data_IF_740452564107
#
_entry.id   IF_740452564107
#
_cell.length_a   1.000
_cell.length_b   1.000
_cell.length_c   1.000
_cell.angle_alpha   90.00
_cell.angle_beta   90.00
_cell.angle_gamma   90.00
#
_symmetry.space_group_name_H-M   'P 1'
#
loop_
_entity.id
_entity.type
_entity.pdbx_description
1 polymer ?
#
# COMPACT_ATOMS: atom_id res chain seq x y z
N UNK A 1 8.91 -18.42 9.09
CA UNK A 1 8.58 -18.78 7.36
C UNK A 1 9.83 -17.75 7.01
N UNK A 2 10.71 -18.13 6.78
CA UNK A 2 11.52 -16.90 6.18
C UNK A 2 11.04 -16.41 4.70
N UNK A 3 10.42 -15.17 4.52
CA UNK A 3 10.30 -14.57 3.23
C UNK A 3 11.10 -14.17 2.18
N UNK A 4 11.95 -14.63 1.12
CA UNK A 4 12.43 -14.81 0.26
C UNK A 4 12.55 -13.35 -0.33
N UNK A 5 12.86 -12.49 0.15
CA UNK A 5 12.55 -11.18 -0.70
C UNK A 5 13.31 -10.84 -1.97
N UNK A 6 14.04 -11.98 -2.42
CA UNK A 6 14.61 -11.69 -3.81
C UNK A 6 13.67 -12.26 -5.11
N UNK A 7 12.36 -12.10 -4.55
CA UNK A 7 11.47 -12.71 -5.64
C UNK A 7 10.27 -11.90 -5.96
N UNK A 8 9.85 -11.14 -5.85
CA UNK A 8 8.44 -9.95 -5.55
C UNK A 8 7.71 -10.42 -4.26
N UNK A 9 6.50 -9.33 -4.09
CA UNK A 9 5.61 -9.21 -3.18
C UNK A 9 4.64 -10.30 -3.33
N UNK A 10 4.57 -10.74 -4.84
CA UNK A 10 3.33 -11.95 -4.99
C UNK A 10 3.86 -13.63 -4.57
N UNK A 11 2.72 -14.21 -4.73
CA UNK A 11 3.25 -15.71 -4.38
C UNK A 11 3.14 -16.00 -6.36
N UNK A 12 3.71 -17.14 -6.84
CA UNK A 12 3.45 -17.39 -8.30
C UNK A 12 1.95 -17.57 -8.23
N UNK A 13 0.86 -18.00 -7.56
CA UNK A 13 -0.01 -18.58 -7.64
C UNK A 13 -1.21 -16.93 -7.50
N UNK A 14 -1.05 -15.93 -7.06
CA UNK A 14 -1.28 -14.99 -7.01
C UNK A 14 -1.25 -14.24 -8.32
N UNK A 15 0.24 -14.48 -8.57
CA UNK A 15 0.82 -13.74 -10.60
C UNK A 15 -0.01 -14.62 -11.61
N UNK A 16 0.16 -15.73 -11.35
CA UNK A 16 -0.75 -16.58 -12.30
C UNK A 16 -2.41 -15.88 -12.00
N UNK A 17 -2.83 -15.97 -10.90
CA UNK A 17 -4.30 -15.44 -11.19
C UNK A 17 -4.33 -13.61 -11.88
N UNK A 18 -3.66 -12.62 -11.64
CA UNK A 18 -3.36 -11.83 -12.13
C UNK A 18 -3.48 -11.73 -13.69
N UNK A 19 -2.63 -12.50 -14.37
CA UNK A 19 -2.50 -12.76 -15.67
C UNK A 19 -3.88 -13.95 -15.63
N UNK A 20 -4.50 -14.51 -15.76
CA UNK A 20 -5.57 -14.84 -15.82
C UNK A 20 -6.48 -14.56 -15.69
N UNK A 21 -6.89 -13.03 -15.01
CA UNK A 21 -7.99 -12.41 -14.90
C UNK A 21 -8.88 -13.03 -14.01
N UNK A 22 -8.16 -14.05 -13.14
CA UNK A 22 -9.41 -14.49 -12.15
C UNK A 22 -9.70 -13.56 -10.65
N UNK A 23 -8.36 -12.42 -10.33
CA UNK A 23 -8.32 -11.74 -9.38
C UNK A 23 -7.28 -10.73 -10.23
N UNK A 24 -7.28 -10.09 -9.13
CA UNK A 24 -6.24 -8.84 -9.13
C UNK A 24 -5.57 -8.04 -7.81
N UNK A 25 -4.81 -9.18 -7.62
CA UNK A 25 -3.78 -8.80 -5.85
C UNK A 25 -2.32 -7.62 -6.94
N UNK A 26 -2.93 -6.47 -5.85
CA UNK A 26 -1.64 -5.72 -5.73
C UNK A 26 -1.17 -5.89 -4.49
N UNK A 27 0.46 -5.31 -4.53
CA UNK A 27 1.04 -4.85 -3.06
C UNK A 27 1.94 -4.15 -3.59
N UNK A 28 2.90 -3.55 -2.10
CA UNK A 28 3.68 -2.63 -2.22
C UNK A 28 3.93 -1.77 -0.69
N UNK A 29 4.28 -0.44 -0.62
CA UNK A 29 4.28 0.14 0.72
C UNK A 29 3.24 0.80 1.02
N UNK A 30 2.57 0.71 2.04
CA UNK A 30 1.57 1.66 1.96
C UNK A 30 1.47 2.67 3.44
N UNK A 31 2.67 2.50 4.54
CA UNK A 31 2.53 3.46 5.21
C UNK A 31 4.00 3.77 6.04
N UNK A 32 4.57 4.43 6.74
CA UNK A 32 5.99 4.53 7.11
C UNK A 32 5.60 5.45 8.39
N UNK A 33 6.77 4.86 9.13
CA UNK A 33 6.84 5.18 11.00
C UNK A 33 7.98 5.94 10.60
N UNK A 34 7.97 7.37 11.75
CA UNK A 34 9.04 8.20 12.31
C UNK A 34 9.39 9.42 10.81
N UNK A 35 8.80 8.86 9.95
CA UNK A 35 9.35 9.97 9.12
C UNK A 35 8.37 10.72 8.03
N UNK A 36 8.32 12.45 7.92
CA UNK A 36 7.28 13.17 7.19
C UNK A 36 7.30 12.64 6.22
N UNK A 37 5.94 12.57 5.99
CA UNK A 37 5.21 12.25 4.63
C UNK A 37 4.97 13.45 3.97
N UNK A 38 4.31 13.42 2.87
CA UNK A 38 4.09 14.49 1.45
C UNK A 38 3.01 15.75 2.20
N UNK A 39 2.37 15.91 3.49
CA UNK A 39 1.73 16.27 3.99
C UNK A 39 2.28 16.79 5.77
N UNK A 40 3.59 16.81 5.04
CA UNK A 40 4.36 17.07 6.69
C UNK A 40 3.99 16.86 8.15
N UNK A 41 3.19 15.37 8.06
CA UNK A 41 2.99 14.87 9.21
C UNK A 41 3.92 13.50 9.36
N UNK A 42 4.19 13.35 10.68
CA UNK A 42 4.95 12.20 10.86
C UNK A 42 3.78 11.31 11.66
N UNK A 43 4.11 9.88 11.67
CA UNK A 43 3.68 8.69 12.37
C UNK A 43 4.48 8.70 13.32
N UNK A 44 4.43 8.07 14.76
CA UNK A 44 5.33 7.83 15.83
C UNK A 44 5.39 6.25 15.71
N UNK A 45 6.89 5.54 15.87
CA UNK A 45 6.64 4.17 15.38
C UNK A 45 5.96 3.46 16.60
N UNK A 46 5.54 3.86 17.88
CA UNK A 46 5.00 3.51 18.75
C UNK A 46 3.10 2.87 18.06
N UNK A 47 2.73 4.64 17.67
CA UNK A 47 1.45 4.75 17.28
C UNK A 47 1.35 3.52 16.26
N UNK A 48 2.11 3.83 14.85
CA UNK A 48 1.83 3.33 14.28
C UNK A 48 1.98 1.39 14.35
N UNK A 49 2.83 1.34 14.99
CA UNK A 49 2.56 -0.23 15.20
C UNK A 49 1.40 -1.06 16.44
N UNK A 50 0.76 0.07 16.97
CA UNK A 50 -0.09 -0.43 17.78
C UNK A 50 -1.58 -0.78 16.63
N UNK A 51 -1.68 0.59 16.12
CA UNK A 51 -2.39 0.66 15.05
C UNK A 51 -2.61 -0.42 14.14
N UNK A 52 -0.92 -0.99 13.47
CA UNK A 52 -0.79 -1.70 12.68
C UNK A 52 -1.49 -3.36 13.32
N UNK A 53 -0.88 -3.37 14.61
CA UNK A 53 -1.95 -4.89 15.22
C UNK A 53 -3.27 -4.82 15.35
N UNK A 54 -3.69 -3.42 15.69
CA UNK A 54 -5.12 -3.99 15.92
C UNK A 54 -5.87 -3.66 14.76
N UNK A 55 -5.42 -3.32 13.14
CA UNK A 55 -5.71 -3.44 11.68
C UNK A 55 -5.61 -5.07 11.36
N UNK A 56 -4.25 -5.45 11.67
CA UNK A 56 -4.54 -7.25 11.37
C UNK A 56 -5.49 -7.50 12.23
N UNK A 57 -6.06 -7.56 12.80
CA UNK A 57 -7.62 -8.15 13.30
C UNK A 57 -8.51 -7.99 12.45
N UNK A 58 -8.66 -7.05 11.33
CA UNK A 58 -9.36 -6.98 10.57
C UNK A 58 -9.24 -7.61 9.17
N UNK A 59 -7.52 -7.55 9.07
CA UNK A 59 -7.21 -8.30 7.65
C UNK A 59 -7.63 -9.56 8.04
N UNK A 60 -7.31 -10.34 9.22
CA UNK A 60 -7.40 -11.96 9.36
C UNK A 60 -9.13 -12.33 9.12
N UNK A 61 -9.64 -11.19 9.62
CA UNK A 61 -11.08 -11.79 9.63
C UNK A 61 -12.05 -11.26 8.55
N UNK A 62 -11.08 -11.12 7.40
CA UNK A 62 -11.44 -10.56 6.20
C UNK A 62 -12.54 -9.36 6.13
N UNK A 63 -12.34 -8.12 6.86
CA UNK A 63 -13.20 -6.90 7.16
C UNK A 63 -12.30 -6.04 6.48
N UNK A 64 -11.17 -5.82 6.25
CA UNK A 64 -9.92 -5.00 5.85
C UNK A 64 -10.64 -4.65 4.42
N UNK A 65 -11.34 -3.92 4.74
CA UNK A 65 -12.03 -3.07 2.93
C UNK A 65 -11.33 -2.07 2.81
N UNK A 66 -11.25 -1.25 1.65
CA UNK A 66 -10.87 0.38 1.39
C UNK A 66 -11.80 1.16 0.38
N UNK A 67 -11.92 2.21 0.17
CA UNK A 67 -12.68 2.76 -0.46
C UNK A 67 -11.48 3.44 -1.62
N UNK A 68 -12.58 3.93 -2.86
CA UNK A 68 -11.58 4.48 -4.09
C UNK A 68 -11.65 5.98 -3.62
N UNK A 69 -10.53 6.54 -3.60
CA UNK A 69 -10.64 7.66 -2.90
C UNK A 69 -10.66 7.86 -1.22
N UNK A 70 -10.43 9.14 -1.14
CA UNK A 70 -10.68 9.23 0.27
C UNK A 70 -11.73 10.29 0.83
N UNK A 71 -13.04 9.70 1.35
CA UNK A 71 -14.41 10.16 1.46
C UNK A 71 -14.09 11.16 3.08
N UNK A 72 -15.44 12.26 2.53
CA UNK A 72 -15.19 12.73 4.24
C UNK A 72 -15.64 12.21 5.23
N UNK A 73 -16.63 11.03 5.11
CA UNK A 73 -16.86 10.31 5.98
C UNK A 73 -15.53 9.17 6.68
N UNK A 74 -15.73 9.31 7.81
CA UNK A 74 -14.24 8.37 8.29
C UNK A 74 -14.89 6.79 8.66
N UNK A 75 -16.15 6.47 8.12
CA UNK A 75 -16.79 4.83 8.13
C UNK A 75 -16.69 4.82 6.90
N UNK A 76 -15.69 3.31 6.79
CA UNK A 76 -16.17 3.10 5.06
C UNK A 76 -17.62 2.69 5.13
N UNK A 77 -17.92 2.98 3.58
CA UNK A 77 -19.17 2.73 2.91
C UNK A 77 -18.66 1.37 1.89
N UNK A 78 -19.58 0.77 2.17
CA UNK A 78 -19.76 -0.99 1.35
C UNK A 78 -19.94 -0.20 0.27
N UNK A 79 -21.11 0.81 -0.15
CA UNK A 79 -21.24 0.86 -1.86
C UNK A 79 -19.91 1.28 -2.49
N UNK A 80 -18.86 1.92 -1.62
CA UNK A 80 -17.46 2.68 -2.42
C UNK A 80 -16.81 1.46 -2.13
N UNK A 81 -16.67 0.76 -2.04
CA UNK A 81 -15.40 -0.48 -1.42
C UNK A 81 -14.96 -0.58 -2.77
N UNK A 82 -13.93 -1.00 -2.73
CA UNK A 82 -13.02 -0.74 -4.02
C UNK A 82 -12.04 -1.97 -4.13
N UNK A 83 -11.60 -2.67 -2.71
CA UNK A 83 -10.44 -3.54 -2.15
C UNK A 83 -10.48 -3.99 -0.90
N UNK A 84 -9.91 -5.33 -0.77
CA UNK A 84 -9.85 -5.96 0.67
C UNK A 84 -8.44 -6.02 1.14
N UNK A 85 -8.00 -5.78 1.91
CA UNK A 85 -6.34 -6.11 2.55
C UNK A 85 -6.68 -7.41 3.33
N UNK A 86 -5.49 -7.56 2.20
CA UNK A 86 -5.51 -9.63 2.65
C UNK A 86 -4.13 -9.52 3.37
N UNK A 87 -2.89 -9.12 3.71
CA UNK A 87 -2.10 -8.73 4.21
C UNK A 87 -1.09 -7.92 4.97
N UNK A 88 -0.99 -7.69 5.96
CA UNK A 88 0.26 -6.39 6.28
C UNK A 88 1.63 -6.57 7.09
N UNK A 89 2.75 -6.30 6.91
CA UNK A 89 3.85 -6.62 7.41
C UNK A 89 4.89 -5.27 7.16
N UNK A 90 5.94 -5.98 8.31
CA UNK A 90 6.91 -4.60 8.37
C UNK A 90 8.18 -4.83 7.64
N UNK A 91 8.30 -4.03 6.93
CA UNK A 91 10.04 -4.15 6.50
C UNK A 91 10.88 -2.78 7.05
N UNK A 92 11.48 -2.82 7.83
CA UNK A 92 12.28 -1.70 8.41
C UNK A 92 11.19 -1.29 9.46
N UNK A 93 11.25 0.25 8.71
CA UNK A 93 10.16 1.29 9.02
C UNK A 93 8.59 1.30 8.43
N UNK A 94 9.18 0.87 7.11
CA UNK A 94 7.80 0.65 6.49
C UNK A 94 7.04 -0.25 6.59
N UNK A 95 5.74 0.43 6.27
CA UNK A 95 4.61 -0.89 6.53
C UNK A 95 4.15 -1.50 4.96
N UNK A 96 4.31 -2.32 4.68
CA UNK A 96 3.89 -2.96 3.83
C UNK A 96 2.92 -3.38 3.59
N UNK A 97 2.09 -3.74 2.51
CA UNK A 97 0.83 -4.29 2.41
C UNK A 97 0.32 -4.80 1.23
N UNK A 98 -0.54 -5.66 1.33
CA UNK A 98 -1.10 -6.57 0.26
C UNK A 98 -2.88 -6.55 -0.07
N UNK A 99 -3.17 -6.09 -1.31
CA UNK A 99 -4.55 -5.95 -1.43
C UNK A 99 -4.97 -6.33 -2.46
N UNK A 100 -6.36 -7.18 -2.44
CA UNK A 100 -7.29 -7.77 -3.64
C UNK A 100 -8.46 -6.56 -4.11
N UNK A 101 -7.59 -6.42 -5.36
CA UNK A 101 -9.11 -5.63 -6.12
C UNK A 101 -10.28 -6.51 -6.10
N UNK A 102 -11.43 -5.65 -5.63
CA UNK A 102 -12.53 -6.69 -5.85
C UNK A 102 -13.58 -6.32 -6.78
N UNK A 103 -14.48 -7.12 -7.26
CA UNK A 103 -15.58 -7.11 -8.42
C UNK A 103 -16.54 -6.33 -8.31
N UNK A 104 -16.22 -5.36 -7.39
CA UNK A 104 -17.70 -4.20 -7.24
C UNK A 104 -16.82 -2.77 -8.33
N UNK A 105 -18.49 -1.85 -8.35
CA UNK A 105 -18.17 -0.68 -9.16
C UNK A 105 -17.14 0.23 -9.02
N UNK A 106 -16.41 0.27 -7.92
CA UNK A 106 -15.00 1.06 -7.56
C UNK A 106 -13.80 0.02 -7.70
N UNK A 107 -13.98 -1.12 -7.36
CA UNK A 107 -13.12 -2.09 -7.73
C UNK A 107 -12.58 -2.13 -9.32
N UNK A 108 -14.11 -2.43 -10.04
CA UNK A 108 -13.79 -2.26 -11.51
C UNK A 108 -12.89 -0.77 -11.78
N UNK A 109 -13.46 -0.12 -11.18
CA UNK A 109 -12.44 1.54 -11.91
C UNK A 109 -10.88 1.30 -11.93
N UNK A 110 -10.33 0.72 -10.73
CA UNK A 110 -9.21 0.32 -10.28
C UNK A 110 -8.53 -0.66 -11.08
N UNK A 111 -9.47 -1.86 -11.15
CA UNK A 111 -8.99 -2.72 -12.31
C UNK A 111 -8.50 -1.77 -13.20
N UNK A 112 -9.48 -1.46 -14.47
CA UNK A 112 -9.21 -0.78 -15.42
C UNK A 112 -8.37 0.41 -15.49
N UNK A 113 -7.85 1.22 -14.55
CA UNK A 113 -6.64 2.42 -14.65
C UNK A 113 -5.30 1.46 -14.40
N UNK A 114 -5.30 0.07 -13.83
CA UNK A 114 -3.99 -0.39 -13.76
C UNK A 114 -4.01 -1.42 -14.92
N UNK A 115 -5.21 -2.16 -15.60
CA UNK A 115 -4.87 -2.42 -17.13
C UNK A 115 -4.67 -1.55 -17.79
N UNK A 116 -5.22 -0.33 -18.21
CA UNK A 116 -4.64 0.55 -18.78
C UNK A 116 -3.51 1.43 -18.44
N UNK A 117 -2.24 0.51 -17.90
CA UNK A 117 -1.31 1.09 -17.56
C UNK A 117 -1.00 2.25 -16.48
N UNK A 118 -2.11 2.14 -15.30
CA UNK A 118 -2.00 3.57 -14.72
C UNK A 118 -1.96 2.91 -13.13
N UNK A 119 -1.25 3.75 -12.28
CA UNK A 119 -0.75 3.56 -11.11
C UNK A 119 -1.82 4.08 -10.10
N UNK A 120 -1.98 2.85 -8.96
CA UNK A 120 -2.59 2.95 -7.94
C UNK A 120 -2.09 3.66 -6.43
N UNK A 121 -2.02 4.80 -6.45
CA UNK A 121 -1.71 5.21 -4.59
C UNK A 121 -1.98 4.23 -3.83
N UNK A 122 -2.20 4.29 -2.23
CA UNK A 122 -2.30 3.99 -1.19
C UNK A 122 -2.05 4.90 -0.36
N UNK A 123 -3.23 5.17 1.02
CA UNK A 123 -3.28 6.16 2.30
C UNK A 123 -3.86 5.87 2.81
N UNK A 124 -3.51 5.87 3.92
CA UNK A 124 -4.15 5.56 5.68
C UNK A 124 -4.95 6.72 5.56
N UNK A 125 -6.75 6.58 6.15
CA UNK A 125 -7.71 6.89 6.58
C UNK A 125 -7.66 6.96 8.15
N UNK A 126 -7.56 7.70 9.10
CA UNK A 126 -7.73 7.49 10.31
C UNK A 126 -8.55 9.02 11.07
N UNK A 127 -8.91 8.79 12.34
CA UNK A 127 -9.12 9.83 13.52
C UNK A 127 -7.71 9.84 14.33
N UNK A 128 -7.56 11.09 14.71
CA UNK A 128 -7.07 11.41 16.15
C UNK A 128 -6.62 12.86 16.30
N UNK A 129 -6.06 13.05 17.40
CA UNK A 129 -4.95 14.42 17.77
C UNK A 129 -4.10 14.54 16.92
N UNK A 130 -3.34 15.48 17.00
CA UNK A 130 -1.77 16.22 16.13
C UNK A 130 -1.67 17.39 17.00
N UNK A 131 -0.29 17.44 16.92
CA UNK A 131 0.26 18.72 17.47
C UNK A 131 1.34 19.08 16.89
N UNK A 132 1.85 20.16 16.31
CA UNK A 132 2.82 20.99 15.76
C UNK A 132 4.25 20.71 16.80
N UNK A 133 5.67 20.23 15.75
CA UNK A 133 6.38 20.33 16.52
C UNK A 133 7.75 20.97 15.26
N UNK A 134 8.70 21.54 15.31
CA UNK A 134 9.78 21.48 13.98
C UNK A 134 9.48 21.43 13.39
N UNK A 135 8.14 22.31 12.77
CA UNK A 135 7.58 22.51 11.30
C UNK A 135 6.69 20.99 10.93
N UNK A 136 6.55 20.40 11.89
CA UNK A 136 5.89 18.96 11.54
C UNK A 136 4.58 18.98 12.36
N UNK A 137 3.72 18.05 11.76
CA UNK A 137 2.56 17.77 12.29
C UNK A 137 2.96 16.52 12.63
N UNK A 138 2.26 16.27 14.29
CA UNK A 138 2.77 14.83 15.10
C UNK A 138 1.74 14.35 15.40
N UNK A 139 1.52 12.71 14.91
CA UNK A 139 0.08 12.07 15.20
C UNK A 139 0.03 11.63 16.81
N UNK A 140 -0.83 11.68 17.44
CA UNK A 140 -0.48 11.65 18.61
C UNK A 140 -1.23 9.80 19.28
N UNK A 141 -1.12 9.90 20.44
CA UNK A 141 -1.06 8.60 20.90
C UNK A 141 -2.61 7.77 21.06
N UNK A 142 -3.81 9.13 20.87
CA UNK A 142 -5.55 8.45 20.70
C UNK A 142 -5.77 8.54 19.40
N UNK A 143 -4.67 8.15 18.46
CA UNK A 143 -5.08 8.19 16.85
C UNK A 143 -5.50 6.71 16.15
N UNK A 144 -6.58 6.47 15.32
CA UNK A 144 -7.20 5.31 15.11
C UNK A 144 -7.03 5.28 14.02
N UNK A 145 -6.28 4.36 13.30
CA UNK A 145 -6.44 3.73 11.76
C UNK A 145 -8.01 3.03 11.68
N UNK A 146 -8.26 3.65 10.44
CA UNK A 146 -9.84 3.18 10.17
C UNK A 146 -9.82 2.31 8.93
N UNK A 147 -9.02 2.75 8.19
CA UNK A 147 -8.73 1.65 6.81
C UNK A 147 -7.48 2.11 5.94
N UNK A 148 -6.97 1.69 4.60
CA UNK A 148 -6.33 2.02 3.83
C UNK A 148 -7.47 2.24 2.50
N UNK A 149 -6.83 3.20 1.65
CA UNK A 149 -8.07 3.93 0.18
C UNK A 149 -6.72 3.83 -0.70
N UNK A 150 -7.38 3.72 -1.60
CA UNK A 150 -6.86 3.66 -3.11
C UNK A 150 -6.86 5.15 -3.73
N UNK A 151 -5.98 5.96 -4.05
CA UNK A 151 -5.86 7.25 -4.24
C UNK A 151 -5.07 7.40 -5.45
N UNK A 152 -5.05 8.41 -6.11
CA UNK A 152 -4.41 9.14 -7.26
C UNK A 152 -2.97 9.34 -6.64
N UNK A 153 -2.73 9.94 -5.66
CA UNK A 153 -1.79 11.07 -5.48
C UNK A 153 -1.51 10.76 -3.65
N UNK A 154 -1.01 9.52 -3.11
CA UNK A 154 -0.82 8.84 -1.38
C UNK A 154 0.45 10.06 -0.81
N UNK A 155 0.37 10.30 0.20
CA UNK A 155 1.08 11.45 1.48
C UNK A 155 2.29 10.81 1.75
N UNK A 156 2.01 9.10 1.81
CA UNK A 156 3.34 8.43 2.15
C UNK A 156 4.39 8.14 0.88
N UNK A 157 5.60 8.60 1.04
CA UNK A 157 6.61 8.87 -0.27
C UNK A 157 6.97 7.08 -0.82
N UNK A 158 6.60 6.67 -1.80
CA UNK A 158 6.48 5.49 -2.88
C UNK A 158 5.40 4.78 -2.45
N UNK A 159 4.11 5.14 -1.81
CA UNK A 159 3.05 4.37 -1.31
C UNK A 159 2.11 3.97 -2.48
N UNK A 160 3.44 3.25 -3.90
CA UNK A 160 2.45 3.25 -5.01
C UNK A 160 2.27 1.64 -5.14
N UNK A 161 1.01 0.83 -5.54
CA UNK A 161 0.86 -0.45 -5.44
C UNK A 161 1.13 -1.01 -6.50
N UNK A 162 1.82 -2.00 -7.12
CA UNK A 162 2.38 -2.71 -8.38
C UNK A 162 1.73 -4.44 -8.47
N UNK A 163 1.47 -4.33 -9.38
CA UNK A 163 0.85 -5.58 -10.02
C UNK A 163 1.84 -6.13 -10.90
N UNK A 164 2.49 -7.46 -9.87
CA UNK A 164 4.42 -8.15 -10.19
C UNK A 164 4.88 -7.79 -11.65
N UNK A 165 3.91 -7.83 -12.82
CA UNK A 165 4.50 -7.72 -13.90
C UNK A 165 5.23 -6.49 -14.20
N UNK A 166 5.04 -5.41 -14.11
CA UNK A 166 6.29 -4.01 -13.65
C UNK A 166 6.92 -4.25 -13.15
N UNK A 167 7.28 -4.67 -11.66
CA UNK A 167 8.69 -4.86 -10.88
C UNK A 167 9.43 -5.60 -11.75
N UNK A 168 8.90 -6.77 -12.41
CA UNK A 168 10.12 -7.46 -13.18
C UNK A 168 10.38 -6.56 -14.17
N UNK A 169 9.64 -5.92 -15.08
CA UNK A 169 10.49 -4.82 -16.34
C UNK A 169 10.64 -3.70 -15.50
N UNK A 170 10.64 -3.45 -14.52
CA UNK A 170 11.31 -2.13 -13.83
C UNK A 170 13.30 -2.68 -13.42
N UNK A 171 12.79 -3.96 -12.52
CA UNK A 171 13.87 -4.64 -12.12
C UNK A 171 15.12 -5.03 -13.13
N UNK A 172 14.58 -5.52 -14.13
CA UNK A 172 15.26 -5.83 -15.34
C UNK A 172 16.10 -4.71 -16.39
N UNK A 173 15.39 -3.62 -16.34
CA UNK A 173 15.70 -2.67 -16.83
C UNK A 173 16.56 -2.09 -15.99
N UNK A 174 16.85 -2.12 -14.59
CA UNK A 174 17.66 -1.54 -13.62
C UNK A 174 19.11 -2.39 -13.76
N UNK A 175 18.93 -4.08 -13.94
CA UNK A 175 19.53 -4.76 -14.07
C UNK A 175 20.71 -4.70 -15.15
N UNK A 176 19.64 -4.36 -16.33
CA UNK A 176 20.28 -3.91 -17.56
C UNK A 176 21.03 -2.73 -17.52
N UNK A 177 21.06 -1.78 -16.61
CA UNK A 177 21.51 -0.89 -16.41
C UNK A 177 23.01 -0.73 -15.67
N UNK A 178 22.78 -1.75 -14.61
CA UNK A 178 24.21 -2.11 -13.46
C UNK A 178 24.89 -2.86 -14.28
N UNK A 179 24.37 -3.96 -15.35
CA UNK A 179 25.49 -4.73 -16.07
C UNK A 179 26.49 -3.75 -17.04
N UNK A 180 25.44 -2.75 -17.87
CA UNK A 180 26.29 -2.09 -18.55
C UNK A 180 27.10 -1.42 -18.04
N UNK A 181 26.80 -0.54 -16.99
CA UNK A 181 27.75 0.14 -15.76
C UNK A 181 28.79 -0.77 -15.12
N UNK A 182 29.12 -2.10 -14.90
CA UNK A 182 30.06 -3.06 -14.61
C UNK A 182 30.60 -3.48 -16.10
N UNK A 183 30.15 -3.28 -16.95
CA UNK A 183 31.15 -3.42 -17.86
C UNK A 183 31.84 -2.48 -18.43
N UNK A 184 31.26 -1.12 -18.52
CA UNK A 184 32.19 0.43 -18.81
C UNK A 184 33.35 0.43 -17.79
N UNK A 185 33.28 -0.14 -16.63
CA UNK A 185 34.21 -0.35 -15.37
C UNK A 185 34.95 -1.07 -14.93
N UNK A 186 34.63 -2.30 -16.12
CA UNK A 186 36.16 -3.13 -16.07
C UNK A 186 36.70 -2.50 -17.24
#
# INVERSE_FOLDING_TARGET
>A
MNLDYSGGLLTEEERQGNKDGTHLIVAGKIQCAGEPNGNMRIYPEGVLRREMQNYEKLVREKRAFGELDHPENPVVTLANVSHLMTEIWWDGNDVMGKLKILDTPCGMIAKQIVAGDGCLGISSRGTGSTHQKDGYTIVEDDFQLLCFDLVSEPSTSGAYLMAESRIRAQLTKADRINRALNDILR
#
